data_IF_501543086647
#
_entry.id   IF_501543086647
#
_cell.length_a   1.000
_cell.length_b   1.000
_cell.length_c   1.000
_cell.angle_alpha   90.00
_cell.angle_beta   90.00
_cell.angle_gamma   90.00
#
_symmetry.space_group_name_H-M   'P 1'
#
loop_
_entity.id
_entity.type
_entity.pdbx_description
1 polymer ?
#
# COMPACT_ATOMS: atom_id res chain seq x y z
N UNK A 1 25.25 25.14 -7.32
CA UNK A 1 24.65 26.24 -8.11
C UNK A 1 24.26 27.47 -7.48
N UNK A 2 23.78 27.17 -6.26
CA UNK A 2 22.91 28.17 -5.31
C UNK A 2 24.79 29.21 -5.04
N UNK A 3 25.93 28.61 -4.55
CA UNK A 3 26.59 29.26 -3.57
C UNK A 3 27.68 30.08 -5.17
N UNK A 4 27.60 29.04 -5.88
CA UNK A 4 28.25 30.25 -7.07
C UNK A 4 28.02 31.24 -7.98
N UNK A 5 26.23 30.94 -7.83
CA UNK A 5 25.30 32.69 -7.98
C UNK A 5 25.37 33.65 -6.70
N UNK A 6 25.84 33.07 -5.94
CA UNK A 6 25.93 34.28 -4.77
C UNK A 6 27.19 35.05 -4.85
N UNK A 7 28.06 34.57 -5.03
CA UNK A 7 29.64 34.85 -5.15
C UNK A 7 29.44 36.34 -6.53
N UNK A 8 28.83 35.67 -7.63
CA UNK A 8 28.26 36.51 -8.41
C UNK A 8 27.69 37.59 -8.40
N UNK A 9 26.64 37.54 -7.86
CA UNK A 9 25.76 38.58 -7.38
C UNK A 9 26.11 39.40 -6.08
N UNK A 10 27.31 38.69 -5.18
CA UNK A 10 27.87 39.52 -4.26
C UNK A 10 28.46 40.57 -4.16
N UNK A 11 29.12 40.82 -5.77
CA UNK A 11 30.23 42.26 -6.08
C UNK A 11 28.98 43.25 -6.68
N UNK A 12 27.70 43.33 -6.26
CA UNK A 12 26.79 44.28 -6.64
C UNK A 12 25.92 44.22 -5.24
N UNK A 13 25.96 45.38 -4.59
CA UNK A 13 25.16 46.09 -3.35
C UNK A 13 23.99 44.89 -2.47
N UNK A 14 24.11 44.53 -1.49
CA UNK A 14 23.81 43.27 -1.17
C UNK A 14 22.17 43.31 -1.48
N UNK A 15 22.02 42.95 -2.38
CA UNK A 15 20.56 42.40 -3.45
C UNK A 15 20.16 41.29 -2.89
N UNK A 16 18.35 41.90 -2.84
CA UNK A 16 17.56 40.73 -2.22
C UNK A 16 18.12 39.19 -2.74
N UNK A 17 18.12 39.40 -4.10
CA UNK A 17 18.72 38.30 -4.80
C UNK A 17 20.01 37.13 -4.35
N UNK A 18 21.14 38.14 -4.10
CA UNK A 18 21.92 37.42 -3.56
C UNK A 18 21.76 37.00 -2.06
N UNK A 19 21.01 37.11 -1.16
CA UNK A 19 20.58 37.41 -0.06
C UNK A 19 19.64 35.93 0.11
N UNK A 20 18.60 35.75 -0.91
CA UNK A 20 17.80 34.52 -1.85
C UNK A 20 18.60 33.57 -2.25
N UNK A 21 19.76 33.48 -2.96
CA UNK A 21 20.66 32.60 -3.37
C UNK A 21 21.14 31.99 -2.32
N UNK A 22 21.91 32.76 -1.11
CA UNK A 22 22.60 32.22 0.29
C UNK A 22 21.57 31.24 0.75
N UNK A 23 20.06 31.65 0.71
CA UNK A 23 19.64 31.00 1.66
C UNK A 23 19.47 29.71 1.03
N UNK A 24 18.74 29.91 -0.54
CA UNK A 24 18.94 28.57 -0.63
C UNK A 24 19.53 27.24 -1.04
N UNK A 25 20.90 27.98 -1.31
CA UNK A 25 22.34 27.31 -0.71
C UNK A 25 22.38 26.77 0.47
N UNK A 26 21.70 27.24 1.19
CA UNK A 26 22.06 27.00 2.77
C UNK A 26 20.76 25.88 3.15
N UNK A 27 19.91 26.33 2.47
CA UNK A 27 18.83 25.03 2.90
C UNK A 27 19.13 23.41 1.50
N UNK A 28 19.39 23.53 0.81
CA UNK A 28 19.99 22.47 0.13
C UNK A 28 21.15 21.53 0.34
N UNK A 29 21.92 22.44 1.58
CA UNK A 29 22.74 21.76 2.01
C UNK A 29 22.28 20.78 3.47
N UNK A 30 21.41 21.32 4.15
CA UNK A 30 21.02 20.55 5.13
C UNK A 30 20.23 19.73 4.67
N UNK A 31 19.28 19.80 3.86
CA UNK A 31 18.74 19.07 3.08
C UNK A 31 19.38 17.56 2.46
N UNK A 32 20.77 17.90 1.81
CA UNK A 32 21.70 17.15 1.46
C UNK A 32 22.11 16.29 2.36
N UNK A 33 22.67 17.02 3.63
CA UNK A 33 23.16 16.73 4.52
C UNK A 33 22.23 15.45 5.58
N UNK A 34 20.96 15.85 5.83
CA UNK A 34 19.58 15.64 5.74
C UNK A 34 19.72 14.16 5.82
N UNK A 35 19.35 13.91 4.53
CA UNK A 35 19.03 13.09 3.60
C UNK A 35 20.05 11.69 2.97
N UNK A 36 21.48 12.52 3.60
CA UNK A 36 22.11 11.17 3.97
C UNK A 36 22.31 10.44 5.16
N UNK A 37 21.47 10.84 5.71
CA UNK A 37 21.60 10.28 7.49
C UNK A 37 21.28 8.45 7.07
N UNK A 38 21.88 7.80 7.57
CA UNK A 38 22.01 6.41 7.26
C UNK A 38 20.51 5.56 8.12
N UNK A 39 19.62 5.99 7.84
CA UNK A 39 18.01 5.20 8.06
C UNK A 39 17.03 5.84 7.45
N UNK A 40 16.34 4.45 7.58
CA UNK A 40 14.95 4.96 6.41
C UNK A 40 14.05 6.11 7.48
N UNK A 41 13.22 6.95 6.74
CA UNK A 41 12.86 6.42 5.21
C UNK A 41 13.39 7.20 4.25
N UNK A 42 14.85 7.89 4.96
CA UNK A 42 15.88 9.07 4.30
C UNK A 42 16.78 8.12 3.23
N UNK A 43 17.25 9.04 1.95
CA UNK A 43 18.36 8.14 1.03
C UNK A 43 19.37 7.41 1.54
N UNK A 44 19.73 8.43 2.58
CA UNK A 44 21.45 7.43 3.34
C UNK A 44 20.62 6.22 3.85
N UNK A 45 19.69 5.74 4.37
CA UNK A 45 19.23 4.88 4.80
C UNK A 45 18.98 3.59 3.76
N UNK A 46 18.91 3.59 2.53
CA UNK A 46 18.39 2.69 1.08
C UNK A 46 19.82 2.41 0.78
N UNK A 47 20.87 3.78 0.70
CA UNK A 47 22.47 3.57 0.58
C UNK A 47 22.77 2.43 1.58
N UNK A 48 22.22 2.92 2.80
CA UNK A 48 22.74 2.05 4.18
C UNK A 48 22.54 0.49 4.05
N UNK A 49 21.17 0.18 4.14
CA UNK A 49 20.76 -1.02 3.08
C UNK A 49 21.41 -1.62 2.51
N UNK A 50 22.06 -1.02 1.34
CA UNK A 50 22.74 -1.79 0.05
C UNK A 50 23.60 -2.01 0.40
N UNK A 51 24.16 -1.15 1.71
CA UNK A 51 25.86 -1.62 2.13
C UNK A 51 25.55 -2.97 2.65
N UNK A 52 24.31 -2.94 3.97
CA UNK A 52 24.62 -3.89 4.58
C UNK A 52 23.86 -5.09 4.07
N UNK A 53 23.06 -5.39 2.90
CA UNK A 53 22.60 -6.39 1.83
C UNK A 53 23.78 -7.20 1.28
N UNK A 54 24.78 -6.18 0.79
CA UNK A 54 26.03 -6.46 0.13
C UNK A 54 26.48 -7.64 0.95
N UNK A 55 27.00 -7.04 2.05
CA UNK A 55 27.75 -7.94 3.19
C UNK A 55 26.72 -9.18 4.25
N UNK A 56 25.39 -9.29 3.88
CA UNK A 56 24.52 -10.29 4.93
C UNK A 56 23.75 -11.20 3.64
N UNK A 57 23.82 -10.79 2.64
CA UNK A 57 22.87 -11.55 1.70
C UNK A 57 21.53 -11.62 1.37
N UNK A 58 21.19 -10.92 3.23
CA UNK A 58 19.60 -10.98 2.96
C UNK A 58 18.93 -9.67 2.79
N UNK A 59 18.20 -9.39 2.02
CA UNK A 59 17.69 -8.54 2.13
C UNK A 59 16.75 -7.86 3.21
N UNK A 60 16.08 -9.23 3.75
CA UNK A 60 14.83 -8.57 4.78
C UNK A 60 15.58 -8.09 6.02
N UNK A 61 16.66 -8.89 6.46
CA UNK A 61 18.09 -8.51 7.25
C UNK A 61 18.08 -7.15 6.99
N UNK A 62 18.61 -6.64 5.99
CA UNK A 62 19.36 -5.41 5.53
C UNK A 62 18.52 -4.09 6.03
N UNK A 63 16.92 -5.17 5.09
CA UNK A 63 15.94 -3.47 5.14
C UNK A 63 15.75 -3.65 6.89
N UNK A 64 15.96 -4.55 7.77
CA UNK A 64 15.16 -4.51 9.22
C UNK A 64 16.54 -3.76 10.06
N UNK A 65 18.09 -4.14 9.53
CA UNK A 65 18.47 -3.23 10.23
C UNK A 65 18.32 -1.66 9.84
N UNK A 66 18.08 -1.21 8.63
CA UNK A 66 18.01 0.04 8.23
C UNK A 66 17.18 0.77 8.71
N UNK A 67 15.53 0.55 8.96
CA UNK A 67 14.38 0.53 9.48
C UNK A 67 15.14 0.89 11.05
N UNK A 68 15.71 0.06 11.77
CA UNK A 68 15.52 0.36 13.67
C UNK A 68 17.02 1.18 13.41
N UNK A 69 17.72 1.79 12.41
CA UNK A 69 18.63 2.70 12.61
C UNK A 69 17.84 3.71 12.41
N UNK A 70 16.97 3.87 11.53
CA UNK A 70 16.28 5.01 11.53
C UNK A 70 15.29 5.55 12.88
N UNK A 71 14.58 4.45 13.18
CA UNK A 71 13.81 4.68 14.50
C UNK A 71 14.81 5.10 15.87
N UNK A 72 15.93 4.49 15.74
CA UNK A 72 17.05 5.04 16.74
C UNK A 72 17.33 6.58 16.47
N UNK A 73 17.77 7.22 15.47
CA UNK A 73 17.71 8.39 15.21
C UNK A 73 16.36 9.06 15.58
N UNK A 74 14.90 8.69 14.73
CA UNK A 74 13.73 9.28 15.20
C UNK A 74 13.87 9.14 16.43
N UNK A 75 13.83 8.64 17.60
CA UNK A 75 13.90 8.57 19.03
C UNK A 75 14.73 9.42 19.44
N UNK A 76 16.04 9.62 19.19
CA UNK A 76 17.04 10.44 19.15
C UNK A 76 16.55 11.91 19.35
N UNK A 77 15.81 12.37 18.06
CA UNK A 77 15.39 13.55 17.46
C UNK A 77 13.98 13.94 18.91
N UNK A 78 13.25 13.07 18.46
CA UNK A 78 12.24 13.26 19.76
C UNK A 78 12.49 13.48 21.19
N UNK A 79 13.29 12.46 21.89
CA UNK A 79 14.28 12.98 23.07
C UNK A 79 14.74 14.31 23.22
N UNK A 80 15.49 14.64 22.05
CA UNK A 80 16.49 15.69 22.22
C UNK A 80 15.85 16.87 21.69
N UNK A 81 14.21 16.98 21.40
CA UNK A 81 13.07 17.92 21.24
C UNK A 81 12.25 18.02 21.92
N UNK A 82 11.76 17.17 23.08
CA UNK A 82 11.20 17.36 24.35
C UNK A 82 12.13 18.03 25.52
N UNK A 83 13.80 17.49 25.23
CA UNK A 83 14.70 18.08 25.97
C UNK A 83 14.78 19.57 26.03
N UNK A 84 14.64 20.02 24.54
CA UNK A 84 14.86 21.51 24.02
C UNK A 84 13.66 22.25 24.74
N UNK A 85 12.50 21.40 25.14
CA UNK A 85 11.22 22.18 25.38
C UNK A 85 11.21 22.37 26.72
N UNK A 86 11.62 21.39 27.24
CA UNK A 86 11.76 21.37 29.14
C UNK A 86 12.99 22.39 29.45
N UNK A 87 14.30 22.43 29.20
CA UNK A 87 15.58 22.56 29.70
C UNK A 87 16.00 24.08 28.79
N UNK A 88 15.27 24.58 27.90
CA UNK A 88 15.54 25.71 27.62
C UNK A 88 14.13 25.93 26.33
N UNK A 89 13.39 27.26 27.67
CA UNK A 89 11.70 27.00 26.78
C UNK A 89 11.93 28.96 25.93
N UNK A 90 13.41 29.43 26.25
CA UNK A 90 13.14 30.26 24.88
C UNK A 90 13.06 29.38 23.58
N UNK A 91 13.19 28.34 23.25
CA UNK A 91 13.49 27.55 21.99
C UNK A 91 12.46 26.25 22.17
N UNK A 92 11.28 26.94 23.00
CA UNK A 92 10.29 25.54 22.80
C UNK A 92 10.00 25.06 21.29
N UNK A 93 9.29 26.25 20.62
CA UNK A 93 9.04 25.80 19.52
C UNK A 93 9.42 25.05 18.56
N UNK A 94 11.29 25.26 18.84
CA UNK A 94 12.11 24.42 17.96
C UNK A 94 11.92 23.25 18.75
N UNK A 95 12.02 22.66 20.09
CA UNK A 95 12.25 22.11 20.27
C UNK A 95 11.04 20.96 19.84
N UNK A 96 10.00 21.70 19.77
CA UNK A 96 8.50 20.95 19.17
C UNK A 96 8.30 20.44 18.22
N UNK A 97 9.26 21.42 17.01
CA UNK A 97 9.43 21.11 15.46
C UNK A 97 10.23 19.83 15.59
N UNK A 98 11.66 19.64 16.27
CA UNK A 98 12.01 18.70 16.10
C UNK A 98 11.45 17.33 16.54
N UNK A 99 10.61 17.55 17.54
CA UNK A 99 10.18 16.03 18.02
C UNK A 99 9.03 15.58 17.49
N UNK A 100 8.55 16.82 16.33
CA UNK A 100 7.47 16.37 15.32
C UNK A 100 8.51 15.75 14.36
N UNK A 101 9.70 16.21 14.06
CA UNK A 101 10.25 15.69 12.97
C UNK A 101 10.37 14.15 12.86
N UNK A 102 11.10 14.28 14.19
CA UNK A 102 10.98 12.25 14.88
C UNK A 102 10.45 11.71 14.99
N UNK A 103 8.68 12.03 15.51
CA UNK A 103 7.66 11.11 15.31
C UNK A 103 7.31 10.94 13.70
N UNK A 104 7.06 11.71 12.69
CA UNK A 104 7.36 11.80 11.25
C UNK A 104 8.21 10.25 10.99
N UNK A 105 9.42 10.82 11.18
CA UNK A 105 10.39 9.97 10.75
C UNK A 105 10.22 8.24 11.51
N UNK A 106 9.95 8.40 12.49
CA UNK A 106 9.42 6.87 13.15
C UNK A 106 8.30 6.05 12.19
N UNK A 107 7.69 7.47 12.21
CA UNK A 107 6.14 6.65 11.23
C UNK A 107 6.58 6.15 9.74
N UNK A 108 7.62 6.84 9.37
CA UNK A 108 7.45 6.69 7.83
C UNK A 108 8.49 5.26 7.57
N UNK A 109 9.27 5.36 8.90
CA UNK A 109 10.42 4.12 8.64
C UNK A 109 9.88 2.64 9.33
N UNK A 110 8.58 2.98 9.86
CA UNK A 110 7.80 1.84 9.88
C UNK A 110 7.41 1.34 8.77
N UNK A 111 6.16 2.21 8.31
CA UNK A 111 5.72 2.10 6.59
C UNK A 111 6.87 1.38 5.81
N UNK A 112 7.75 1.64 5.61
CA UNK A 112 8.54 1.78 4.83
C UNK A 112 8.71 0.02 5.10
N UNK A 113 9.25 -0.11 6.18
CA UNK A 113 9.45 -1.71 6.53
C UNK A 113 8.36 -2.94 6.79
N UNK A 114 6.96 -2.07 7.05
CA UNK A 114 6.48 -2.92 6.26
C UNK A 114 5.84 -3.28 5.06
N UNK A 115 6.30 -2.27 4.32
CA UNK A 115 5.40 -2.69 2.70
C UNK A 115 6.90 -3.86 2.70
N UNK A 116 7.67 -3.49 2.69
CA UNK A 116 8.72 -4.72 2.60
C UNK A 116 8.21 -6.06 2.78
N UNK A 117 7.49 -6.40 4.15
CA UNK A 117 7.61 -7.36 4.95
C UNK A 117 6.10 -7.67 4.04
N UNK A 118 5.05 -7.25 3.34
CA UNK A 118 3.88 -7.34 2.88
C UNK A 118 4.42 -8.04 1.64
N UNK A 119 5.27 -7.14 0.78
CA UNK A 119 5.85 -7.54 -0.35
C UNK A 119 6.83 -8.89 -0.63
N UNK A 120 7.57 -9.57 0.44
CA UNK A 120 7.80 -10.88 0.42
C UNK A 120 7.33 -11.59 1.03
N UNK A 121 5.94 -11.69 1.67
CA UNK A 121 4.71 -12.10 1.88
C UNK A 121 4.21 -12.36 0.55
N UNK A 122 4.30 -11.92 -0.22
CA UNK A 122 3.40 -12.27 -1.06
C UNK A 122 4.27 -12.65 -2.57
N UNK A 123 5.83 -12.25 -2.42
CA UNK A 123 6.65 -13.15 -3.21
C UNK A 123 6.49 -14.52 -3.87
N UNK A 124 6.11 -14.74 -4.93
CA UNK A 124 5.56 -16.27 -5.73
C UNK A 124 4.63 -16.80 -5.61
N UNK A 125 3.58 -15.60 -4.70
CA UNK A 125 2.30 -16.20 -4.59
C UNK A 125 1.50 -16.01 -5.82
N UNK A 126 0.98 -17.12 -7.18
CA UNK A 126 0.01 -16.16 -7.68
C UNK A 126 -1.76 -15.92 -7.27
N UNK A 127 -2.43 -15.29 -8.38
CA UNK A 127 -3.35 -15.69 -8.66
C UNK A 127 -4.33 -16.81 -7.81
N UNK A 128 -4.09 -17.92 -8.75
CA UNK A 128 -4.49 -19.05 -8.67
C UNK A 128 -4.55 -20.02 -7.45
N UNK A 129 -3.42 -19.34 -6.38
CA UNK A 129 -3.57 -19.96 -5.27
C UNK A 129 -4.41 -19.26 -3.68
N UNK A 130 -4.87 -18.34 -4.22
CA UNK A 130 -5.83 -17.79 -3.71
C UNK A 130 -6.69 -17.51 -3.90
N UNK A 131 -7.00 -18.04 -5.18
CA UNK A 131 -8.92 -17.88 -5.92
C UNK A 131 -10.05 -18.88 -5.27
N UNK A 132 -10.78 -18.42 -4.46
CA UNK A 132 -12.27 -19.23 -4.26
C UNK A 132 -13.05 -19.50 -5.53
N UNK A 133 -12.57 -21.27 -6.04
CA UNK A 133 -12.81 -21.88 -7.29
C UNK A 133 -14.73 -21.96 -6.52
N UNK A 134 -14.83 -22.32 -5.40
CA UNK A 134 -16.65 -22.22 -4.73
C UNK A 134 -17.34 -21.07 -4.55
N UNK A 135 -16.95 -19.81 -5.57
CA UNK A 135 -17.85 -18.88 -5.90
C UNK A 135 -19.52 -19.73 -7.07
N UNK A 136 -20.17 -19.15 -6.65
CA UNK A 136 -21.09 -19.50 -7.44
C UNK A 136 -21.62 -18.71 -8.87
N UNK A 137 -21.87 -19.13 -9.63
CA UNK A 137 -22.49 -18.31 -10.94
C UNK A 137 -23.49 -18.22 -11.14
N UNK A 138 -24.32 -17.18 -10.82
CA UNK A 138 -25.58 -16.85 -11.05
C UNK A 138 -25.87 -16.41 -12.23
N UNK A 139 -27.18 -16.41 -12.65
CA UNK A 139 -27.76 -16.67 -13.88
C UNK A 139 -28.51 -15.72 -13.94
N UNK A 140 -27.84 -14.44 -15.05
CA UNK A 140 -28.40 -12.86 -14.76
C UNK A 140 -29.99 -12.34 -15.05
N UNK A 141 -30.47 -13.17 -15.49
CA UNK A 141 -32.21 -12.99 -15.28
C UNK A 141 -32.79 -13.57 -13.82
N UNK A 142 -31.72 -13.87 -13.14
CA UNK A 142 -32.22 -14.40 -11.52
C UNK A 142 -32.63 -13.11 -11.09
N UNK A 143 -33.89 -12.64 -10.42
CA UNK A 143 -34.17 -11.83 -9.47
C UNK A 143 -33.79 -11.49 -8.42
N UNK A 144 -33.32 -10.12 -7.79
CA UNK A 144 -32.55 -10.32 -6.10
C UNK A 144 -33.20 -10.71 -5.29
N UNK A 145 -34.52 -10.97 -4.78
CA UNK A 145 -34.64 -11.57 -4.28
C UNK A 145 -34.76 -13.78 -3.91
N UNK A 146 -34.62 -13.73 -5.57
CA UNK A 146 -34.01 -15.24 -5.69
C UNK A 146 -32.35 -15.26 -5.08
N UNK A 147 -31.43 -14.37 -5.52
CA UNK A 147 -30.21 -14.01 -5.38
C UNK A 147 -30.20 -14.38 -3.75
N UNK A 148 -30.49 -13.19 -3.27
CA UNK A 148 -30.67 -12.97 -1.79
C UNK A 148 -31.08 -14.29 -0.71
N UNK A 149 -32.36 -15.16 -1.38
CA UNK A 149 -32.28 -16.25 -0.71
C UNK A 149 -31.22 -17.28 -0.86
N UNK A 150 -31.41 -17.66 -1.74
CA UNK A 150 -30.63 -19.26 -2.30
C UNK A 150 -29.11 -18.89 -2.22
N UNK A 151 -28.16 -17.64 -2.36
CA UNK A 151 -26.80 -17.65 -2.54
C UNK A 151 -26.38 -16.17 -1.10
N UNK A 152 -26.93 -15.21 -1.17
CA UNK A 152 -26.62 -14.39 -0.09
C UNK A 152 -26.64 -15.08 1.24
N UNK A 153 -27.61 -14.96 1.56
CA UNK A 153 -28.31 -15.86 3.13
C UNK A 153 -26.90 -17.59 3.22
N UNK A 154 -27.16 -17.97 2.58
CA UNK A 154 -26.64 -19.42 3.44
C UNK A 154 -25.54 -19.05 2.71
N UNK A 155 -24.77 -18.51 2.03
CA UNK A 155 -23.41 -18.51 1.77
C UNK A 155 -22.72 -17.45 2.56
N UNK A 156 -23.24 -16.35 3.07
CA UNK A 156 -22.50 -15.51 3.52
C UNK A 156 -22.01 -14.13 2.59
N UNK A 157 -21.67 -14.58 1.49
CA UNK A 157 -20.56 -14.42 0.64
C UNK A 157 -21.05 -12.31 0.23
N UNK A 158 -20.38 -11.69 -0.09
CA UNK A 158 -20.73 -10.59 -0.50
C UNK A 158 -20.52 -9.81 -1.74
N UNK A 159 -20.27 -11.28 -2.84
CA UNK A 159 -20.06 -10.86 -4.00
C UNK A 159 -20.29 -12.23 -5.03
N UNK A 160 -20.77 -11.63 -5.81
CA UNK A 160 -21.40 -13.13 -6.84
C UNK A 160 -21.26 -12.35 -7.91
N UNK A 161 -20.16 -13.56 -9.22
CA UNK A 161 -20.25 -13.67 -10.34
C UNK A 161 -21.26 -14.10 -11.34
N UNK A 162 -21.47 -13.09 -12.77
CA UNK A 162 -22.81 -13.72 -13.25
C UNK A 162 -22.32 -13.82 -14.68
N UNK A 163 -22.63 -15.36 -14.57
CA UNK A 163 -22.58 -15.54 -16.24
C UNK A 163 -23.66 -16.32 -16.74
N UNK A 164 -23.83 -16.63 -18.15
CA UNK A 164 -24.59 -17.16 -18.74
C UNK A 164 -23.68 -18.10 -19.62
N UNK A 165 -23.46 -19.29 -19.02
CA UNK A 165 -22.40 -20.49 -19.87
C UNK A 165 -21.01 -20.70 -18.73
N UNK A 166 -19.90 -20.44 -19.74
CA UNK A 166 -18.69 -19.95 -19.45
C UNK A 166 -18.03 -18.58 -19.00
N UNK A 167 -18.58 -17.79 -19.73
CA UNK A 167 -17.92 -16.57 -19.98
C UNK A 167 -18.62 -15.83 -19.15
N UNK A 168 -18.01 -14.78 -18.54
CA UNK A 168 -18.08 -13.80 -17.39
C UNK A 168 -19.30 -12.68 -18.26
N UNK A 169 -20.40 -12.16 -17.95
CA UNK A 169 -21.85 -11.57 -18.32
C UNK A 169 -20.90 -10.13 -17.22
N UNK A 170 -20.53 -10.45 -16.07
CA UNK A 170 -20.55 -9.10 -14.59
C UNK A 170 -20.39 -9.61 -13.67
N UNK A 171 -20.59 -8.82 -12.41
CA UNK A 171 -20.35 -9.05 -10.89
C UNK A 171 -21.40 -8.03 -10.47
N UNK A 172 -22.09 -8.81 -9.68
CA UNK A 172 -22.93 -8.19 -8.62
C UNK A 172 -22.38 -8.06 -6.55
N UNK A 173 -22.44 -7.24 -5.92
CA UNK A 173 -22.02 -6.82 -4.96
C UNK A 173 -23.32 -6.74 -3.91
N UNK A 174 -23.09 -6.99 -2.52
CA UNK A 174 -23.85 -6.25 -1.71
C UNK A 174 -24.86 -5.11 -1.54
N UNK A 175 -23.28 -4.54 -1.89
CA UNK A 175 -23.41 -3.26 -2.13
C UNK A 175 -23.92 -2.69 -2.98
N UNK A 176 -24.50 -3.36 -4.32
CA UNK A 176 -25.22 -2.59 -5.10
C UNK A 176 -26.60 -2.95 -4.98
N UNK A 177 -26.83 -4.15 -4.20
CA UNK A 177 -27.79 -5.12 -4.02
C UNK A 177 -28.80 -3.94 -2.98
N UNK A 178 -27.96 -3.42 -1.81
CA UNK A 178 -28.43 -2.53 -0.67
C UNK A 178 -29.29 -1.18 -1.36
N UNK A 179 -28.35 -0.69 -2.74
CA UNK A 179 -29.11 0.40 -3.08
C UNK A 179 -30.35 0.27 -3.66
N UNK A 180 -30.93 -1.14 -4.25
CA UNK A 180 -32.40 -1.60 -4.95
C UNK A 180 -33.09 -1.55 -3.52
N UNK A 181 -34.51 -0.73 -3.39
CA UNK A 181 -35.56 -1.12 -2.75
C UNK A 181 -36.10 -2.19 -2.44
N UNK A 182 -36.21 -2.32 -1.14
CA UNK A 182 -36.42 -4.02 -0.77
C UNK A 182 -37.91 -3.97 -2.04
N UNK A 183 -39.18 -3.93 -1.97
CA UNK A 183 -40.24 -3.56 -2.66
C UNK A 183 -40.09 -4.18 -4.01
N UNK A 184 -38.82 -3.77 -4.55
CA UNK A 184 -38.02 -3.97 -5.74
C UNK A 184 -37.88 -5.39 -5.86
N UNK A 185 -36.83 -6.11 -5.23
CA UNK A 185 -36.34 -7.21 -5.54
C UNK A 185 -36.95 -8.19 -6.64
N UNK A 186 -38.03 -8.81 -6.54
CA UNK A 186 -38.61 -9.55 -6.69
C UNK A 186 -39.04 -9.25 -8.00
N UNK A 187 -38.81 -8.12 -8.58
CA UNK A 187 -38.87 -7.38 -10.14
C UNK A 187 -37.71 -7.04 -10.99
N UNK A 188 -36.52 -7.47 -10.24
CA UNK A 188 -35.16 -6.86 -10.76
C UNK A 188 -34.29 -7.54 -10.64
N UNK A 189 -34.37 -7.53 -12.03
CA UNK A 189 -32.81 -9.04 -12.88
C UNK A 189 -31.58 -8.35 -12.25
N UNK A 190 -30.73 -9.55 -12.05
CA UNK A 190 -29.25 -9.35 -11.36
C UNK A 190 -28.48 -8.29 -12.65
N UNK A 191 -28.68 -8.80 -13.76
CA UNK A 191 -28.18 -7.97 -14.98
C UNK A 191 -28.34 -6.42 -14.82
N UNK A 192 -29.30 -5.80 -14.46
CA UNK A 192 -29.92 -4.59 -14.28
C UNK A 192 -29.02 -3.73 -13.42
N UNK A 193 -28.25 -4.38 -12.16
CA UNK A 193 -27.36 -4.16 -10.88
C UNK A 193 -25.72 -4.00 -11.21
N UNK A 194 -25.81 -5.50 -11.85
CA UNK A 194 -24.09 -5.90 -11.88
C UNK A 194 -23.82 -5.05 -12.44
N UNK A 195 -22.09 -4.63 -12.17
CA UNK A 195 -21.12 -4.15 -13.13
C UNK A 195 -20.95 -5.06 -14.41
N UNK A 196 -20.73 -4.92 -16.03
CA UNK A 196 -20.54 -5.75 -16.95
C UNK A 196 -18.83 -6.12 -16.88
N UNK A 197 -18.71 -7.50 -17.07
CA UNK A 197 -17.32 -7.56 -17.54
C UNK A 197 -16.17 -6.29 -18.37
N UNK A 198 -16.96 -6.03 -19.04
CA UNK A 198 -16.21 -4.53 -20.09
C UNK A 198 -15.90 -3.69 -19.10
N UNK A 199 -16.39 -3.56 -17.81
CA UNK A 199 -15.67 -2.85 -16.41
C UNK A 199 -15.54 -2.79 -15.62
N UNK A 200 -15.05 -4.31 -15.70
CA UNK A 200 -14.31 -5.43 -14.09
C UNK A 200 -12.55 -5.53 -14.66
N UNK A 201 -12.26 -5.06 -13.76
CA UNK A 201 -10.62 -5.81 -13.89
C UNK A 201 -10.82 -7.06 -13.35
N UNK A 202 -10.24 -8.20 -14.58
CA UNK A 202 -9.78 -9.43 -14.33
C UNK A 202 -8.41 -9.64 -13.92
N UNK A 203 -8.12 -10.79 -12.99
CA UNK A 203 -6.73 -11.07 -12.63
C UNK A 203 -6.84 -12.53 -13.86
N UNK A 204 -5.40 -12.40 -13.92
CA UNK A 204 -5.08 -13.76 -14.80
C UNK A 204 -4.50 -15.06 -13.58
N UNK A 205 -4.98 -16.23 -13.80
CA UNK A 205 -4.51 -17.40 -12.93
C UNK A 205 -3.18 -17.09 -12.57
N UNK A 206 -2.45 -17.11 -13.41
CA UNK A 206 -0.73 -16.96 -12.90
C UNK A 206 0.05 -15.46 -12.86
N UNK A 207 -0.87 -14.95 -12.28
CA UNK A 207 -0.73 -13.00 -12.16
C UNK A 207 0.05 -13.11 -10.75
N UNK A 208 0.91 -12.60 -10.36
CA UNK A 208 1.46 -12.34 -8.94
C UNK A 208 0.59 -11.49 -8.35
N UNK A 209 0.29 -12.24 -7.29
CA UNK A 209 -0.79 -11.83 -6.40
C UNK A 209 -0.30 -10.23 -5.74
N UNK A 210 0.99 -9.86 -6.01
CA UNK A 210 1.03 -8.33 -5.23
C UNK A 210 0.96 -7.80 -6.29
N UNK A 211 0.55 -7.97 -7.58
CA UNK A 211 0.20 -7.47 -8.90
C UNK A 211 -1.42 -7.13 -8.82
N UNK A 212 -1.97 -8.01 -8.41
CA UNK A 212 -3.20 -8.07 -8.25
C UNK A 212 -3.77 -7.35 -7.05
N UNK A 213 -3.09 -7.39 -6.12
CA UNK A 213 -3.69 -6.52 -4.19
C UNK A 213 -2.96 -4.99 -5.11
N UNK A 214 -1.76 -4.43 -6.07
CA UNK A 214 -2.08 -2.98 -6.00
C UNK A 214 -3.04 -2.98 -7.44
N UNK A 215 -3.30 -3.74 -7.83
CA UNK A 215 -4.83 -3.06 -8.99
C UNK A 215 -6.13 -2.92 -8.18
N UNK A 216 -6.74 -4.12 -7.30
CA UNK A 216 -7.39 -3.86 -6.05
C UNK A 216 -7.39 -2.56 -5.52
N UNK A 217 -6.20 -2.14 -4.91
CA UNK A 217 -6.10 -0.98 -4.50
C UNK A 217 -6.05 0.39 -5.16
N UNK A 218 -5.60 0.58 -6.16
CA UNK A 218 -5.91 1.27 -7.11
C UNK A 218 -7.35 2.05 -7.74
N UNK A 219 -8.47 0.73 -7.52
CA UNK A 219 -9.48 1.38 -8.18
C UNK A 219 -10.22 0.52 -6.76
N UNK A 220 -10.14 0.99 -5.79
CA UNK A 220 -10.72 0.78 -4.42
C UNK A 220 -11.62 -0.94 -4.40
N UNK A 221 -11.27 -1.38 -5.24
CA UNK A 221 -12.21 -2.81 -5.38
C UNK A 221 -11.45 -4.20 -4.01
N UNK A 222 -12.66 -4.42 -3.87
CA UNK A 222 -12.52 -5.52 -2.62
C UNK A 222 -12.63 -7.20 -3.35
N UNK A 223 -12.72 -6.88 -4.53
CA UNK A 223 -12.90 -8.18 -5.40
C UNK A 223 -12.37 -8.20 -6.61
N UNK A 224 -11.69 -9.39 -7.15
CA UNK A 224 -11.55 -9.10 -8.68
C UNK A 224 -11.44 -10.85 -9.24
N UNK A 225 -12.66 -10.65 -10.76
CA UNK A 225 -12.68 -11.99 -11.14
C UNK A 225 -11.27 -12.45 -11.38
N UNK A 226 -10.99 -14.26 -10.97
CA UNK A 226 -9.77 -14.76 -11.93
C UNK A 226 -10.16 -15.37 -12.60
N UNK A 227 -9.75 -15.51 -14.17
CA UNK A 227 -9.29 -15.58 -15.75
C UNK A 227 -8.40 -16.40 -15.87
N UNK A 228 -8.58 -17.85 -16.63
CA UNK A 228 -7.71 -18.63 -16.88
C UNK A 228 -8.52 -19.15 -18.58
N UNK A 229 -7.61 -19.03 -19.36
CA UNK A 229 -8.02 -19.09 -20.91
C UNK A 229 -9.30 -18.77 -21.63
N UNK A 230 -9.41 -17.22 -21.34
CA UNK A 230 -10.66 -16.49 -21.59
C UNK A 230 -11.85 -17.13 -20.36
N UNK A 231 -11.59 -18.05 -19.75
CA UNK A 231 -13.13 -18.46 -18.55
C UNK A 231 -13.06 -17.91 -17.59
N UNK A 232 -13.94 -17.42 -16.31
CA UNK A 232 -13.85 -17.26 -14.90
C UNK A 232 -13.67 -18.25 -14.55
N UNK A 233 -12.61 -18.61 -13.83
CA UNK A 233 -12.48 -19.61 -12.60
C UNK A 233 -12.73 -19.41 -11.20
N UNK A 234 -12.59 -18.34 -10.69
CA UNK A 234 -13.30 -17.65 -8.91
C UNK A 234 -13.63 -16.00 -9.31
N UNK A 235 -12.79 -16.22 -7.66
CA UNK A 235 -12.58 -14.71 -7.50
C UNK A 235 -11.67 -14.76 -6.54
N UNK A 236 -11.05 -13.83 -6.20
CA UNK A 236 -10.03 -13.05 -4.98
C UNK A 236 -10.72 -12.21 -4.53
N UNK A 237 -10.84 -12.15 -2.89
CA UNK A 237 -11.57 -11.52 -2.46
C UNK A 237 -10.57 -10.73 -1.64
N UNK A 238 -10.49 -9.32 -0.94
CA UNK A 238 -9.53 -8.87 -0.35
C UNK A 238 -9.29 -9.27 0.98
N UNK A 239 -10.02 -9.74 1.57
CA UNK A 239 -10.17 -10.92 2.93
C UNK A 239 -9.21 -11.85 3.22
N UNK A 240 -9.31 -12.79 1.70
CA UNK A 240 -8.90 -13.97 1.33
C UNK A 240 -7.15 -13.53 1.71
N UNK A 241 -6.86 -12.76 0.96
CA UNK A 241 -5.49 -12.01 0.77
C UNK A 241 -4.74 -11.82 2.06
N UNK A 242 -5.83 -11.31 3.41
CA UNK A 242 -5.41 -10.82 4.31
C UNK A 242 -5.02 -11.80 5.47
N UNK A 243 -6.30 -12.87 4.89
CA UNK A 243 -5.82 -14.08 5.70
C UNK A 243 -4.91 -14.83 5.71
N UNK A 244 -4.44 -15.14 4.58
CA UNK A 244 -3.27 -15.46 3.66
C UNK A 244 -2.14 -14.86 4.43
N UNK A 245 -1.83 -13.98 4.28
CA UNK A 245 -0.96 -12.73 5.46
C UNK A 245 -0.56 -13.07 6.61
N UNK A 246 -1.84 -13.32 7.57
CA UNK A 246 -1.99 -13.34 8.79
C UNK A 246 -1.29 -15.15 9.07
N UNK A 247 -1.73 -15.98 8.36
CA UNK A 247 -1.08 -17.30 8.37
C UNK A 247 -0.16 -17.54 7.85
N UNK A 248 0.73 -16.60 6.62
CA UNK A 248 1.91 -16.78 6.68
C UNK A 248 3.06 -16.25 7.76
N UNK A 249 2.47 -15.03 8.37
CA UNK A 249 2.80 -14.70 9.43
C UNK A 249 3.21 -15.20 10.69
N UNK A 250 2.37 -15.74 11.09
CA UNK A 250 1.63 -16.79 12.37
C UNK A 250 3.16 -17.85 12.03
N UNK A 251 2.50 -19.02 10.67
CA UNK A 251 3.36 -19.95 11.04
C UNK A 251 5.10 -19.89 10.16
N UNK A 252 5.45 -18.98 10.24
CA UNK A 252 6.54 -18.44 9.61
C UNK A 252 7.24 -19.06 8.57
N UNK A 253 6.34 -19.20 7.83
CA UNK A 253 6.81 -19.86 6.29
C UNK A 253 7.23 -19.12 5.17
N UNK A 254 7.87 -18.07 5.91
CA UNK A 254 8.86 -17.16 5.16
C UNK A 254 9.85 -17.01 4.56
N UNK A 255 10.44 -18.69 4.54
CA UNK A 255 11.77 -18.99 3.97
C UNK A 255 11.66 -19.63 2.79
N UNK A 256 11.98 -18.89 2.16
CA UNK A 256 12.26 -19.92 0.60
C UNK A 256 13.31 -20.86 1.24
N UNK A 257 13.81 -22.04 0.35
CA UNK A 257 14.47 -22.80 0.83
C UNK A 257 15.51 -22.36 -0.14
N UNK A 258 17.07 -22.66 0.34
CA UNK A 258 18.01 -22.07 -0.05
C UNK A 258 18.43 -22.40 -1.73
#
# INVERSE_FOLDING_TARGET
>A
IFYGLHLLLAGAQQSLAAILMYQLFLINVILAVFNLIPGFPLDGGRIFRALVWHRTHDYRRATRIAAKVGQGIAYALIAGGIAIVVFVPLYWFRGLWLAFIGWFLNNAARASYQQVLLRDALINITARQVTDYASPLVPPHMNLAELVEQYVLPTGRSCFLISWGAELDGMVTLQQIKKVARSRWAITPVQDIMTPASKLKVAHADQELLGVLQEMSGENANHIPVVEAGKVIGIINREDIARLLRTRTEFGTGSAPK
#
